data_IF_445998432631
#
_entry.id   IF_445998432631
#
_cell.length_a   1.000
_cell.length_b   1.000
_cell.length_c   1.000
_cell.angle_alpha   90.00
_cell.angle_beta   90.00
_cell.angle_gamma   90.00
#
_symmetry.space_group_name_H-M   'P 1'
#
loop_
_entity.id
_entity.type
_entity.pdbx_description
1 polymer ?
#
# COMPACT_ATOMS: atom_id res chain seq x y z
N UNK A 1 20.77 10.44 24.60
CA UNK A 1 20.19 11.24 23.26
C UNK A 1 21.01 10.80 22.08
N UNK A 2 21.00 10.11 21.23
CA UNK A 2 21.96 9.40 20.32
C UNK A 2 20.70 9.87 18.65
N UNK A 3 21.19 10.74 18.30
CA UNK A 3 20.51 11.41 16.92
C UNK A 3 20.82 10.54 15.93
N UNK A 4 20.45 9.39 15.46
CA UNK A 4 20.49 8.56 14.22
C UNK A 4 19.99 9.69 12.86
N UNK A 5 20.91 10.08 12.47
CA UNK A 5 20.85 10.77 11.02
C UNK A 5 20.03 9.74 9.98
N UNK A 6 19.28 10.83 9.99
CA UNK A 6 18.07 10.39 8.83
C UNK A 6 18.55 10.10 7.34
N UNK A 7 20.29 10.56 7.06
CA UNK A 7 20.62 10.55 6.23
C UNK A 7 21.14 9.59 5.26
N UNK A 8 21.32 7.91 5.83
CA UNK A 8 21.88 7.07 5.83
C UNK A 8 21.16 5.97 4.81
N UNK A 9 20.12 6.70 4.91
CA UNK A 9 18.54 5.62 4.34
C UNK A 9 18.42 5.65 2.72
N UNK A 10 19.60 7.39 2.30
CA UNK A 10 19.13 7.58 0.92
C UNK A 10 19.89 6.98 -0.09
N UNK A 11 20.93 5.94 0.37
CA UNK A 11 22.17 5.86 -0.77
C UNK A 11 22.11 4.52 -1.40
N UNK A 12 21.31 3.78 -1.32
CA UNK A 12 21.17 2.81 -2.27
C UNK A 12 20.39 2.96 -3.44
N UNK A 13 19.73 4.17 -3.88
CA UNK A 13 18.73 4.49 -4.62
C UNK A 13 19.51 4.79 -6.03
N UNK A 14 20.78 4.98 -6.29
CA UNK A 14 21.92 5.34 -7.04
C UNK A 14 22.28 4.41 -8.21
N UNK A 15 22.42 3.09 -7.43
CA UNK A 15 23.14 2.38 -7.93
C UNK A 15 22.54 1.54 -9.21
N UNK A 16 21.75 1.56 -9.35
CA UNK A 16 20.80 1.31 -10.61
C UNK A 16 20.93 1.44 -12.13
N UNK A 17 22.34 2.36 -12.21
CA UNK A 17 22.17 2.54 -13.70
C UNK A 17 23.69 1.43 -14.25
N UNK A 18 22.16 0.71 -15.06
CA UNK A 18 23.07 -0.51 -15.75
C UNK A 18 22.06 -1.72 -16.50
N UNK A 19 21.15 -1.59 -16.08
CA UNK A 19 19.73 -2.61 -16.72
C UNK A 19 19.26 -1.72 -17.87
N UNK A 20 20.07 -1.91 -19.08
CA UNK A 20 19.08 -2.00 -20.39
C UNK A 20 18.24 -2.77 -20.22
N UNK A 21 17.23 -2.12 -20.27
CA UNK A 21 15.66 -2.31 -20.45
C UNK A 21 15.61 -3.15 -21.78
N UNK A 22 15.91 -4.00 -22.17
CA UNK A 22 15.47 -4.96 -23.12
C UNK A 22 13.34 -4.43 -23.10
N UNK A 23 13.02 -3.45 -24.26
CA UNK A 23 11.45 -3.87 -24.64
C UNK A 23 10.91 -4.60 -25.02
N UNK A 24 11.03 -5.81 -24.18
CA UNK A 24 9.92 -7.13 -24.18
C UNK A 24 8.71 -6.25 -23.84
N UNK A 25 7.59 -6.52 -24.86
CA UNK A 25 6.34 -5.99 -24.12
C UNK A 25 6.11 -7.15 -23.28
N UNK A 26 6.49 -7.70 -22.75
CA UNK A 26 5.56 -8.33 -21.19
C UNK A 26 5.02 -7.32 -20.54
N UNK A 27 3.43 -7.50 -21.76
CA UNK A 27 2.22 -6.88 -21.00
C UNK A 27 1.63 -8.61 -21.59
N UNK A 28 1.97 -9.70 -20.25
CA UNK A 28 1.05 -11.13 -20.24
C UNK A 28 -0.43 -10.72 -20.51
N UNK A 29 -1.32 -11.44 -21.17
CA UNK A 29 -2.68 -10.84 -21.42
C UNK A 29 -3.12 -11.76 -20.27
N UNK A 30 -2.24 -12.52 -19.13
CA UNK A 30 -2.92 -13.38 -18.18
C UNK A 30 -2.89 -12.37 -16.60
N UNK A 31 -3.79 -13.28 -16.19
CA UNK A 31 -4.18 -12.73 -14.72
C UNK A 31 -2.52 -12.73 -14.03
N UNK A 32 -2.66 -11.16 -13.42
CA UNK A 32 -1.57 -11.43 -12.44
C UNK A 32 -2.13 -11.37 -10.69
N UNK A 33 -1.00 -12.23 -10.33
CA UNK A 33 -0.93 -11.91 -8.60
C UNK A 33 0.00 -11.67 -8.07
N UNK A 34 0.44 -10.87 -7.21
CA UNK A 34 1.37 -9.74 -6.04
C UNK A 34 0.95 -10.34 -4.23
N UNK A 35 2.21 -10.22 -4.35
CA UNK A 35 2.27 -10.33 -2.45
C UNK A 35 3.21 -9.15 -2.18
N UNK A 36 3.06 -8.50 -1.34
CA UNK A 36 3.93 -7.27 -0.83
C UNK A 36 3.48 -6.58 0.42
N UNK A 37 4.68 -6.50 0.96
CA UNK A 37 4.89 -5.94 2.16
C UNK A 37 4.54 -3.69 1.78
N UNK A 38 4.06 -3.23 3.13
CA UNK A 38 3.41 -2.20 2.83
C UNK A 38 3.66 -1.51 4.13
N UNK A 39 4.17 -0.31 4.04
CA UNK A 39 5.07 0.49 5.26
C UNK A 39 4.76 1.96 4.98
N UNK A 40 4.60 2.89 5.56
CA UNK A 40 4.85 4.56 5.03
C UNK A 40 4.39 5.42 6.52
N UNK A 41 4.03 6.18 6.53
CA UNK A 41 4.20 7.49 7.47
C UNK A 41 2.66 8.12 7.75
N UNK A 42 2.65 8.16 9.11
CA UNK A 42 0.49 8.46 8.80
C UNK A 42 1.49 9.96 8.80
N UNK A 43 -0.14 10.64 8.33
CA UNK A 43 -0.34 11.75 8.24
C UNK A 43 -1.24 12.48 8.50
N UNK A 44 -1.25 14.02 8.89
CA UNK A 44 -2.24 14.90 9.67
C UNK A 44 -2.45 14.46 10.93
N UNK A 45 -3.62 14.27 11.72
CA UNK A 45 -4.29 13.71 12.91
C UNK A 45 -3.29 12.47 13.64
N UNK A 46 -3.26 11.64 12.52
CA UNK A 46 -2.63 10.32 12.99
C UNK A 46 -1.15 10.24 13.46
N UNK A 47 -0.48 11.26 12.95
CA UNK A 47 1.07 11.24 13.11
C UNK A 47 1.28 11.83 14.36
N UNK A 48 0.82 12.49 15.22
CA UNK A 48 0.47 12.84 16.35
C UNK A 48 0.51 11.48 17.71
N UNK A 49 -0.18 9.96 17.21
CA UNK A 49 -0.33 9.33 17.80
C UNK A 49 0.40 8.31 17.46
N UNK A 50 0.31 8.15 16.43
CA UNK A 50 0.44 6.87 15.65
C UNK A 50 2.08 7.10 15.06
N UNK A 51 2.72 6.00 14.98
CA UNK A 51 4.08 5.74 13.87
C UNK A 51 3.99 5.11 12.46
N UNK A 52 4.78 4.48 12.22
CA UNK A 52 4.87 4.18 10.88
C UNK A 52 3.77 2.44 11.10
N UNK A 53 2.69 2.86 10.21
CA UNK A 53 2.00 1.43 9.43
C UNK A 53 3.11 0.63 9.08
N UNK A 54 2.85 -1.03 9.36
CA UNK A 54 3.37 -1.94 8.16
C UNK A 54 2.21 -2.66 8.37
N UNK A 55 2.30 -3.14 6.73
CA UNK A 55 1.10 -4.04 6.56
C UNK A 55 1.54 -5.69 5.03
N UNK A 56 1.20 -6.57 5.31
CA UNK A 56 1.03 -6.98 3.81
C UNK A 56 -0.09 -7.24 3.34
N UNK A 57 -0.03 -7.10 2.06
CA UNK A 57 -0.86 -7.51 0.91
C UNK A 57 -0.75 -8.09 -0.11
N UNK A 58 -2.48 -9.12 -0.59
CA UNK A 58 -2.49 -9.73 -1.54
C UNK A 58 -3.24 -8.96 -2.64
N UNK A 59 -2.84 -9.11 -3.71
CA UNK A 59 -3.25 -8.40 -5.20
C UNK A 59 -3.69 -9.70 -6.68
N UNK A 60 -5.06 -9.47 -6.91
CA UNK A 60 -5.00 -9.77 -7.70
C UNK A 60 -4.91 -9.11 -9.29
N UNK A 61 -4.82 -8.92 -10.40
CA UNK A 61 -5.25 -7.67 -11.28
C UNK A 61 -5.72 -8.55 -12.63
N UNK A 62 -6.97 -7.88 -13.25
CA UNK A 62 -7.68 -9.15 -14.30
C UNK A 62 -7.69 -7.83 -15.66
N UNK A 63 -6.94 -8.30 -16.39
CA UNK A 63 -7.15 -7.21 -17.52
C UNK A 63 -7.98 -6.60 -18.16
N UNK A 64 -8.61 -5.94 -18.82
CA UNK A 64 -9.83 -5.15 -18.81
C UNK A 64 -9.27 -5.23 -20.51
N UNK A 65 -8.16 -4.55 -20.89
CA UNK A 65 -7.19 -3.99 -22.47
C UNK A 65 -6.37 -4.53 -22.48
N UNK A 66 -5.89 -4.90 -23.26
CA UNK A 66 -4.81 -5.58 -23.57
C UNK A 66 -3.29 -4.83 -22.82
N UNK A 67 -2.27 -4.98 -21.99
CA UNK A 67 -1.26 -4.48 -21.18
C UNK A 67 -1.62 -3.12 -20.96
N UNK A 68 -2.84 -2.13 -21.17
CA UNK A 68 -3.02 -1.12 -20.51
C UNK A 68 -3.65 -0.75 -19.53
N UNK A 69 -4.91 -1.52 -19.05
CA UNK A 69 -6.12 -1.16 -18.41
C UNK A 69 -5.99 -2.07 -17.82
N UNK A 70 -5.95 -2.60 -16.58
CA UNK A 70 -6.46 -3.64 -15.85
C UNK A 70 -7.68 -3.61 -14.04
N UNK A 71 -8.85 -4.48 -13.92
CA UNK A 71 -9.15 -4.15 -12.43
C UNK A 71 -8.42 -5.08 -11.32
N UNK A 72 -8.36 -4.72 -10.66
CA UNK A 72 -7.55 -4.55 -9.48
C UNK A 72 -8.21 -4.86 -8.58
N UNK A 73 -8.21 -6.18 -7.59
CA UNK A 73 -8.41 -6.51 -6.14
C UNK A 73 -7.71 -6.89 -5.34
N UNK A 74 -7.43 -5.93 -3.86
CA UNK A 74 -6.47 -5.88 -3.04
C UNK A 74 -7.13 -6.37 -1.63
N UNK A 75 -6.17 -6.92 -0.82
CA UNK A 75 -6.86 -7.16 0.73
C UNK A 75 -5.20 -7.33 1.20
N UNK A 76 -5.25 -7.23 2.44
CA UNK A 76 -4.33 -7.03 3.24
C UNK A 76 -4.53 -7.52 4.58
N UNK A 77 -3.27 -6.94 5.62
CA UNK A 77 -3.35 -7.09 7.00
C UNK A 77 -2.48 -5.43 7.33
N UNK A 78 -3.09 -4.91 7.77
CA UNK A 78 -2.10 -3.16 8.19
C UNK A 78 -2.32 -3.40 9.84
N UNK A 79 -1.26 -3.17 10.11
CA UNK A 79 -0.85 -3.02 11.99
C UNK A 79 -0.54 -1.81 12.12
N UNK A 80 -0.52 -0.73 12.85
CA UNK A 80 -0.42 0.58 12.84
C UNK A 80 -0.21 0.68 14.43
N UNK A 81 1.07 1.21 14.57
CA UNK A 81 1.98 1.12 15.96
C UNK A 81 1.54 2.60 16.64
N UNK A 82 0.92 2.36 17.59
CA UNK A 82 0.97 3.73 18.79
C UNK A 82 2.72 4.02 19.02
N UNK A 83 2.29 5.41 19.01
CA UNK A 83 3.51 5.93 19.42
C UNK A 83 3.67 6.00 21.20
N UNK A 84 5.45 5.94 21.13
CA UNK A 84 5.54 4.93 22.57
C UNK A 84 5.23 6.19 24.17
N UNK A 85 4.64 7.46 23.53
CA UNK A 85 4.33 8.63 24.39
C UNK A 85 2.67 8.23 24.64
N UNK A 86 2.19 7.47 24.09
CA UNK A 86 0.55 7.38 24.10
C UNK A 86 0.15 5.76 24.45
N UNK A 87 1.35 4.95 24.53
CA UNK A 87 0.81 3.32 24.24
C UNK A 87 0.32 2.87 25.92
N UNK A 88 -0.08 3.69 26.72
CA UNK A 88 -0.44 3.06 28.21
C UNK A 88 -2.15 3.86 27.86
N UNK A 89 -2.37 5.08 26.91
CA UNK A 89 -3.87 5.55 26.80
C UNK A 89 -4.57 4.49 25.37
N UNK A 90 -4.08 4.17 24.61
CA UNK A 90 -4.88 3.85 23.43
C UNK A 90 -3.55 2.41 22.42
N UNK A 91 -4.38 1.54 21.92
CA UNK A 91 -4.00 0.38 21.68
C UNK A 91 -3.22 0.08 19.92
N UNK A 92 -2.45 -0.43 19.40
CA UNK A 92 -2.82 -0.61 17.97
C UNK A 92 -3.91 -1.01 17.39
N UNK A 93 -3.33 -0.24 16.03
CA UNK A 93 -5.05 -0.68 15.55
C UNK A 93 -4.64 -1.89 14.23
N UNK A 94 -5.44 -2.50 14.52
CA UNK A 94 -5.33 -4.47 13.34
C UNK A 94 -6.21 -3.95 12.34
N UNK A 95 -6.01 -3.84 10.92
CA UNK A 95 -6.86 -3.32 10.00
C UNK A 95 -6.80 -4.41 8.94
N UNK A 96 -8.04 -4.37 8.41
CA UNK A 96 -8.32 -5.45 6.94
C UNK A 96 -8.54 -4.93 6.41
N UNK A 97 -8.38 -3.93 5.18
CA UNK A 97 -8.88 -3.69 3.92
C UNK A 97 -8.99 -4.25 3.15
N UNK A 98 -10.29 -4.07 2.25
CA UNK A 98 -10.80 -5.14 0.92
C UNK A 98 -10.71 -3.89 0.11
N UNK A 99 -10.45 -4.10 -0.99
CA UNK A 99 -10.46 -2.80 -2.36
C UNK A 99 -10.20 -3.68 -3.35
N UNK A 100 -10.93 -2.48 -4.47
CA UNK A 100 -10.99 -2.64 -5.82
C UNK A 100 -10.84 -1.97 -6.31
N UNK A 101 -10.79 -2.08 -7.53
CA UNK A 101 -9.72 -0.54 -8.47
C UNK A 101 -9.43 -1.02 -10.01
N UNK A 102 -8.79 0.60 -10.14
CA UNK A 102 -8.13 0.09 -11.36
C UNK A 102 -6.67 0.45 -11.45
N UNK A 103 -6.17 -0.15 -12.51
CA UNK A 103 -4.54 0.37 -12.49
C UNK A 103 -4.26 0.43 -13.75
N UNK A 104 -3.60 1.89 -14.35
CA UNK A 104 -3.50 1.75 -15.80
C UNK A 104 -1.96 2.25 -16.53
N UNK A 105 -1.18 1.63 -16.99
CA UNK A 105 -0.31 1.98 -17.29
C UNK A 105 0.15 2.74 -18.69
N UNK A 106 0.93 3.64 -18.04
CA UNK A 106 1.30 4.95 -18.98
C UNK A 106 2.39 4.77 -19.56
N UNK A 107 3.20 3.31 -19.58
CA UNK A 107 4.44 2.83 -19.53
C UNK A 107 4.41 1.60 -19.35
N UNK A 108 5.19 0.67 -20.43
CA UNK A 108 5.68 -0.29 -20.05
C UNK A 108 5.27 -1.24 -18.70
N UNK A 109 5.87 0.11 -18.03
CA UNK A 109 6.77 -0.29 -16.48
C UNK A 109 5.83 0.47 -15.95
N UNK A 110 5.62 1.96 -15.77
CA UNK A 110 4.95 2.77 -14.77
C UNK A 110 3.48 2.73 -14.93
N UNK A 111 2.83 2.94 -13.68
CA UNK A 111 1.64 2.97 -13.41
C UNK A 111 0.93 3.38 -12.71
N UNK A 112 -0.46 4.38 -12.72
CA UNK A 112 -1.24 4.71 -11.98
C UNK A 112 -1.96 3.73 -11.54
N UNK A 113 -2.63 3.79 -10.19
CA UNK A 113 -3.69 2.60 -9.82
C UNK A 113 -4.80 3.21 -8.71
N UNK A 114 -5.80 3.43 -8.67
CA UNK A 114 -6.86 3.69 -7.78
C UNK A 114 -7.89 3.13 -7.33
N UNK A 115 -7.70 2.90 -5.84
CA UNK A 115 -8.90 1.84 -5.54
C UNK A 115 -9.72 2.46 -4.08
N UNK A 116 -10.51 1.86 -4.25
CA UNK A 116 -11.67 2.37 -3.09
C UNK A 116 -12.56 0.77 -2.04
N UNK A 117 -12.49 0.74 -1.19
CA UNK A 117 -13.21 -0.36 -0.32
C UNK A 117 -13.82 0.13 0.56
N UNK A 118 -13.69 -1.04 1.31
CA UNK A 118 -13.89 -0.65 3.21
C UNK A 118 -12.09 -1.18 3.63
N UNK A 119 -12.30 -0.88 5.16
CA UNK A 119 -11.09 -1.65 6.02
C UNK A 119 -12.05 -1.79 7.30
N UNK A 120 -11.89 -3.22 7.67
CA UNK A 120 -12.49 -3.32 8.92
C UNK A 120 -11.07 -3.11 10.34
N UNK A 121 -11.69 -3.22 11.08
CA UNK A 121 -11.07 -2.88 12.43
C UNK A 121 -11.68 -4.07 13.50
N UNK A 122 -10.24 -4.77 13.46
CA UNK A 122 -10.06 -6.41 13.57
C UNK A 122 -10.30 -6.26 15.68
N UNK A 123 -9.61 -5.22 15.97
CA UNK A 123 -9.31 -5.36 17.31
C UNK A 123 -10.04 -3.99 18.10
N UNK A 124 -11.18 -3.91 19.06
CA UNK A 124 -12.35 -3.41 19.67
C UNK A 124 -11.43 -2.99 20.66
N UNK A 125 -11.39 -1.62 20.48
CA UNK A 125 -11.40 -0.98 22.23
C UNK A 125 -12.82 -0.35 22.74
N UNK A 126 -12.84 -0.53 23.80
CA UNK A 126 -13.93 -0.01 24.69
C UNK A 126 -14.65 1.06 24.62
N UNK A 127 -14.82 1.67 23.53
CA UNK A 127 -15.22 2.72 23.01
C UNK A 127 -16.91 2.35 22.64
N UNK A 128 -18.28 2.41 23.15
CA UNK A 128 -19.36 2.10 22.76
C UNK A 128 -19.48 2.73 21.45
N UNK A 129 -20.00 2.33 20.89
CA UNK A 129 -20.82 2.92 19.43
C UNK A 129 -19.67 3.37 18.48
N UNK A 130 -18.70 2.60 18.12
CA UNK A 130 -17.88 2.06 16.78
C UNK A 130 -18.18 1.66 15.94
N UNK A 131 -18.45 1.87 14.40
CA UNK A 131 -18.44 1.20 13.29
C UNK A 131 -17.00 0.55 13.30
N UNK A 132 -17.37 -1.27 12.75
CA UNK A 132 -16.01 -1.92 12.23
C UNK A 132 -15.24 -1.65 11.21
N UNK A 133 -16.02 -0.60 10.25
CA UNK A 133 -15.57 -0.94 8.72
C UNK A 133 -15.69 0.82 8.59
N UNK A 134 -14.76 1.08 7.70
CA UNK A 134 -14.71 2.69 7.59
C UNK A 134 -14.34 2.59 5.91
N UNK A 135 -14.63 3.27 4.96
CA UNK A 135 -14.78 3.62 3.47
C UNK A 135 -13.59 3.98 2.98
N UNK A 136 -12.32 3.20 2.86
CA UNK A 136 -11.02 3.68 2.31
C UNK A 136 -10.62 3.84 0.67
N UNK A 137 -10.02 5.25 0.31
CA UNK A 137 -9.64 5.11 -0.71
C UNK A 137 -7.66 5.02 -1.20
N UNK A 138 -7.50 4.80 -2.08
CA UNK A 138 -6.04 4.94 -2.01
C UNK A 138 -5.52 4.94 -3.26
N UNK A 139 -5.42 5.99 -3.93
CA UNK A 139 -4.79 6.71 -5.16
C UNK A 139 -2.71 5.57 -4.99
N UNK A 140 -2.57 5.28 -6.00
CA UNK A 140 -0.79 4.87 -5.96
C UNK A 140 -0.51 5.46 -7.56
N UNK A 141 0.60 5.46 -7.20
CA UNK A 141 1.60 5.47 -8.55
C UNK A 141 2.82 4.52 -8.43
N UNK A 142 3.25 3.82 -9.22
CA UNK A 142 4.35 2.60 -9.37
C UNK A 142 5.07 2.60 -10.51
N UNK A 143 6.15 1.40 -10.35
CA UNK A 143 6.74 1.05 -11.34
C UNK A 143 6.82 -0.80 -10.85
N UNK A 144 6.53 -1.26 -12.24
CA UNK A 144 6.94 -2.56 -12.56
C UNK A 144 8.49 -3.17 -13.16
N UNK A 145 8.99 -3.86 -12.46
CA UNK A 145 10.66 -4.23 -12.92
C UNK A 145 10.30 -5.96 -13.13
N UNK A 146 10.05 -6.18 -14.65
CA UNK A 146 9.88 -7.59 -14.91
C UNK A 146 11.28 -8.29 -14.74
N UNK A 147 10.69 -9.61 -14.26
CA UNK A 147 11.74 -10.38 -14.36
C UNK A 147 11.57 -11.89 -14.99
N UNK A 148 12.25 -12.71 -14.65
CA UNK A 148 12.40 -13.99 -15.89
C UNK A 148 10.96 -14.85 -15.68
N UNK A 149 10.26 -15.46 -16.38
CA UNK A 149 9.46 -16.64 -16.18
C UNK A 149 8.07 -15.89 -15.65
N UNK A 150 7.77 -15.10 -16.48
CA UNK A 150 6.82 -14.19 -15.75
C UNK A 150 6.37 -13.35 -14.17
N UNK A 151 7.76 -13.56 -14.00
CA UNK A 151 7.91 -12.61 -12.44
C UNK A 151 7.98 -11.16 -12.92
N UNK A 152 7.21 -10.44 -11.50
CA UNK A 152 7.92 -8.95 -11.56
C UNK A 152 8.13 -8.93 -9.84
N UNK A 153 8.62 -7.55 -9.81
CA UNK A 153 8.20 -6.85 -8.96
C UNK A 153 8.10 -5.28 -8.86
N UNK A 154 6.94 -5.56 -8.05
CA UNK A 154 5.88 -3.82 -7.91
C UNK A 154 6.18 -2.75 -7.11
N UNK A 155 6.47 -1.83 -6.88
CA UNK A 155 7.30 -0.76 -6.44
C UNK A 155 5.99 0.36 -6.50
N UNK A 156 5.71 0.65 -5.38
CA UNK A 156 4.58 1.94 -6.16
C UNK A 156 4.59 2.56 -4.48
N UNK A 157 4.48 4.34 -4.81
CA UNK A 157 3.66 4.90 -3.52
C UNK A 157 2.36 5.60 -3.85
N UNK A 158 1.99 4.91 -2.43
CA UNK A 158 0.43 4.95 -1.91
C UNK A 158 -0.06 5.93 -1.29
N UNK A 159 -1.16 6.94 -1.56
CA UNK A 159 -1.57 7.73 -0.52
C UNK A 159 -2.85 6.92 0.24
N UNK A 160 -3.17 6.56 1.19
CA UNK A 160 -4.45 5.65 1.65
C UNK A 160 -4.90 6.90 2.69
N UNK A 161 -6.34 6.96 2.40
CA UNK A 161 -7.44 7.92 3.56
C UNK A 161 -8.15 6.65 3.87
N UNK A 162 -8.62 6.48 5.06
CA UNK A 162 -9.45 5.46 5.99
C UNK A 162 -10.69 6.62 6.64
N UNK A 163 -11.71 6.48 5.82
CA UNK A 163 -12.80 7.00 6.59
C UNK A 163 -12.81 7.19 8.48
N UNK A 164 -13.80 7.45 8.90
CA UNK A 164 -13.83 7.58 10.49
C UNK A 164 -14.33 6.48 11.13
N UNK A 165 -13.51 5.50 11.87
CA UNK A 165 -14.07 4.38 12.46
C UNK A 165 -14.65 4.77 13.87
N UNK A 166 -14.77 5.81 14.46
CA UNK A 166 -15.49 6.38 15.72
C UNK A 166 -16.74 7.44 15.30
N UNK A 167 -17.26 8.05 16.00
CA UNK A 167 -18.09 9.47 16.24
C UNK A 167 -16.96 10.76 15.94
N UNK A 168 -16.31 10.43 17.25
CA UNK A 168 -15.17 11.18 17.29
C UNK A 168 -13.95 11.50 17.10
N UNK A 169 -13.83 10.63 15.26
CA UNK A 169 -12.11 10.20 15.40
C UNK A 169 -12.35 11.04 14.41
N UNK A 170 -10.77 11.89 13.74
CA UNK A 170 -10.45 11.91 12.48
C UNK A 170 -10.16 11.10 11.57
N UNK A 171 -10.22 11.52 9.92
CA UNK A 171 -9.79 10.68 8.59
C UNK A 171 -8.43 9.65 8.97
N UNK A 172 -8.22 8.91 9.05
CA UNK A 172 -7.12 8.33 8.96
C UNK A 172 -6.21 8.41 8.01
N UNK A 173 -5.11 9.14 7.40
CA UNK A 173 -4.59 9.30 6.49
C UNK A 173 -2.84 8.67 6.65
N UNK A 174 -2.46 7.91 5.38
CA UNK A 174 -0.83 7.86 5.29
C UNK A 174 -0.37 7.62 4.09
N UNK A 175 1.03 8.17 3.95
CA UNK A 175 1.47 8.09 2.59
C UNK A 175 2.30 6.61 2.52
N UNK A 176 2.70 5.59 2.30
CA UNK A 176 2.76 4.61 1.99
C UNK A 176 4.07 3.86 0.81
N UNK A 177 4.69 2.92 1.19
CA UNK A 177 5.11 2.59 0.44
C UNK A 177 5.39 0.77 0.15
N UNK A 178 5.18 0.43 -1.24
CA UNK A 178 4.27 -1.33 -1.08
C UNK A 178 5.69 -1.97 -2.25
N UNK A 179 6.08 -2.42 -2.00
CA UNK A 179 6.95 -3.73 -2.28
C UNK A 179 6.14 -4.79 -2.78
N UNK A 180 6.05 -5.26 -3.72
CA UNK A 180 5.54 -6.69 -3.69
C UNK A 180 6.19 -7.36 -4.97
N UNK A 181 6.21 -8.95 -4.28
CA UNK A 181 6.57 -10.08 -5.41
C UNK A 181 5.17 -10.12 -6.94
N UNK A 182 5.27 -10.72 -7.78
CA UNK A 182 4.05 -10.94 -8.63
C UNK A 182 4.54 -11.99 -9.12
N UNK A 183 3.40 -12.71 -10.26
CA UNK A 183 3.36 -13.83 -11.19
C UNK A 183 2.42 -13.25 -12.20
N UNK A 184 2.33 -13.68 -13.28
CA UNK A 184 1.38 -13.64 -14.37
C UNK A 184 1.45 -14.90 -14.38
N UNK A 185 -0.44 -15.27 -15.17
CA UNK A 185 -0.31 -16.80 -15.36
C UNK A 185 -0.97 -16.04 -16.88
#
# INVERSE_FOLDING_TARGET
MKTINALTLLLPLFAFQGAKAQSQVYGGTGIRYSVGIETGLATGYLAKKYEAPLGVSVQAEFPITESILYASVNTGFNNIFVSGNYSRLVDDLHLVPVKAGLKYFYRSNLYLQSEIGFSFLLNKTNCVEGKNAAFVYAPQAGMIFYLHNNNYIDAGLRYESNGKFYHCDHTNNFVGFRIAWGFSL
#
